data_IF_823013326991
#
_entry.id   IF_823013326991
#
_cell.length_a   1.000
_cell.length_b   1.000
_cell.length_c   1.000
_cell.angle_alpha   90.00
_cell.angle_beta   90.00
_cell.angle_gamma   90.00
#
_symmetry.space_group_name_H-M   'P 1'
#
loop_
_entity.id
_entity.type
_entity.pdbx_description
1 polymer ?
#
# COMPACT_ATOMS: atom_id res chain seq x y z
N UNK A 1 41.52 41.93 27.91
CA UNK A 1 41.02 40.91 27.53
C UNK A 1 39.50 40.68 27.22
N UNK A 2 39.18 41.14 26.63
CA UNK A 2 37.48 40.24 26.59
C UNK A 2 37.96 38.71 26.22
N UNK A 3 36.77 38.01 27.21
CA UNK A 3 36.52 36.24 26.89
C UNK A 3 35.43 36.26 25.79
N UNK A 4 35.35 36.47 23.87
CA UNK A 4 34.94 35.80 23.15
C UNK A 4 35.01 34.36 23.65
N UNK A 5 34.06 33.72 23.89
CA UNK A 5 34.03 32.60 23.96
C UNK A 5 32.24 32.15 23.76
N UNK A 6 32.37 32.60 22.24
CA UNK A 6 30.50 32.29 21.80
C UNK A 6 30.67 30.42 22.32
N UNK A 7 29.40 30.60 22.84
CA UNK A 7 28.77 29.35 23.35
C UNK A 7 27.80 28.89 22.31
N UNK A 8 28.76 28.23 21.44
CA UNK A 8 27.70 27.23 20.13
C UNK A 8 26.81 26.57 20.73
N UNK A 9 25.34 26.94 21.00
CA UNK A 9 24.44 25.88 21.85
C UNK A 9 24.09 25.30 19.99
N UNK A 10 24.09 23.70 20.53
CA UNK A 10 23.62 23.31 19.36
C UNK A 10 22.55 23.41 18.77
N UNK A 11 22.21 23.62 17.36
CA UNK A 11 20.71 23.80 17.12
C UNK A 11 19.62 22.49 17.07
N UNK A 12 18.91 22.67 18.18
CA UNK A 12 17.67 21.69 18.38
C UNK A 12 16.70 21.84 17.58
N UNK A 13 16.67 20.48 16.90
CA UNK A 13 15.21 20.57 15.68
C UNK A 13 14.06 20.23 16.51
N UNK A 14 13.13 21.26 15.72
CA UNK A 14 11.80 21.20 16.01
C UNK A 14 11.19 20.12 15.54
N UNK A 15 9.98 19.43 16.57
CA UNK A 15 9.57 18.42 16.37
C UNK A 15 9.19 18.56 14.38
N UNK A 16 8.74 19.16 14.27
CA UNK A 16 7.76 19.63 12.96
C UNK A 16 9.59 19.26 12.02
N UNK A 17 10.69 19.85 11.89
CA UNK A 17 11.85 19.60 11.40
C UNK A 17 12.07 18.45 11.49
N UNK A 18 12.30 17.50 12.53
CA UNK A 18 12.26 16.00 12.74
C UNK A 18 11.27 15.53 11.94
N UNK A 19 10.21 15.65 11.96
CA UNK A 19 9.29 14.84 10.84
C UNK A 19 8.96 14.98 9.39
N UNK A 20 9.90 16.48 8.98
CA UNK A 20 9.76 16.34 7.77
C UNK A 20 11.01 15.62 7.15
N UNK A 21 12.09 15.62 8.24
CA UNK A 21 13.57 15.08 7.63
C UNK A 21 12.99 13.08 7.41
N UNK A 22 12.06 12.62 8.37
CA UNK A 22 11.81 11.48 8.58
C UNK A 22 10.90 11.10 7.45
N UNK A 23 9.92 12.26 6.91
CA UNK A 23 9.33 11.99 5.37
C UNK A 23 10.10 12.24 4.22
N UNK A 24 11.30 12.56 4.19
CA UNK A 24 11.83 13.26 3.25
C UNK A 24 12.63 11.63 2.68
N UNK A 25 13.32 11.27 4.14
CA UNK A 25 14.08 9.82 4.17
C UNK A 25 13.19 8.94 3.91
N UNK A 26 12.12 8.56 4.44
CA UNK A 26 11.03 7.80 3.93
C UNK A 26 10.91 7.91 2.61
N UNK A 27 10.52 8.42 1.94
CA UNK A 27 10.47 9.28 0.65
C UNK A 27 11.43 8.48 -0.48
N UNK A 28 12.55 9.29 -0.10
CA UNK A 28 13.96 8.78 -0.97
C UNK A 28 14.03 7.30 -0.69
N UNK A 29 13.88 6.68 0.52
CA UNK A 29 14.37 4.83 0.35
C UNK A 29 13.32 4.15 -0.39
N UNK A 30 12.00 4.42 -0.96
CA UNK A 30 10.76 3.97 -1.32
C UNK A 30 11.29 4.19 -2.55
N UNK A 31 11.61 5.41 -3.32
CA UNK A 31 12.24 5.91 -4.63
C UNK A 31 13.46 5.44 -4.97
N UNK A 32 14.57 5.05 -3.84
CA UNK A 32 15.85 4.49 -4.10
C UNK A 32 15.51 3.20 -4.39
N UNK A 33 14.78 2.22 -3.79
CA UNK A 33 14.15 0.84 -3.84
C UNK A 33 13.60 0.47 -5.46
N UNK A 34 12.36 1.64 -5.58
CA UNK A 34 11.91 1.47 -6.79
C UNK A 34 12.94 1.65 -8.25
N UNK A 35 13.65 2.39 -7.74
CA UNK A 35 14.81 2.19 -8.99
C UNK A 35 15.46 1.52 -8.88
N UNK A 36 16.09 0.85 -7.54
CA UNK A 36 16.67 -0.35 -7.62
C UNK A 36 16.41 -1.66 -8.21
N UNK A 37 15.02 -1.72 -7.69
CA UNK A 37 14.21 -3.50 -8.29
C UNK A 37 14.06 -2.82 -9.80
N UNK A 38 14.52 -2.18 -10.46
CA UNK A 38 14.65 -1.74 -11.77
C UNK A 38 15.42 -2.42 -12.94
N UNK A 39 16.35 -2.29 -11.90
CA UNK A 39 17.79 -2.85 -12.30
C UNK A 39 18.09 -4.41 -12.25
N UNK A 40 17.24 -4.64 -11.58
CA UNK A 40 17.64 -6.17 -10.91
C UNK A 40 16.97 -7.31 -12.64
N UNK A 41 17.90 -8.10 -12.55
CA UNK A 41 17.71 -8.97 -13.52
C UNK A 41 16.63 -10.21 -12.85
N UNK A 42 15.26 -9.73 -12.77
CA UNK A 42 14.47 -10.49 -12.42
C UNK A 42 13.09 -10.58 -13.43
N UNK A 43 12.21 -11.30 -13.81
CA UNK A 43 10.85 -11.06 -14.69
C UNK A 43 10.35 -9.69 -13.99
N UNK A 44 9.46 -9.49 -14.72
CA UNK A 44 9.05 -8.31 -15.31
C UNK A 44 7.63 -9.03 -13.77
N UNK A 45 7.23 -9.59 -13.94
CA UNK A 45 5.95 -10.40 -13.18
C UNK A 45 6.88 -10.07 -11.83
N UNK A 46 7.68 -10.56 -11.59
CA UNK A 46 8.13 -10.94 -10.21
C UNK A 46 8.45 -9.19 -9.46
N UNK A 47 8.93 -8.54 -10.42
CA UNK A 47 9.27 -7.04 -9.82
C UNK A 47 7.98 -5.71 -9.57
N UNK A 48 7.27 -6.23 -10.45
CA UNK A 48 5.87 -5.80 -9.86
C UNK A 48 5.23 -6.09 -8.50
N UNK A 49 5.21 -7.56 -8.26
CA UNK A 49 5.13 -8.00 -7.06
C UNK A 49 5.59 -7.26 -5.93
N UNK A 50 7.21 -7.61 -6.17
CA UNK A 50 8.06 -6.87 -5.00
C UNK A 50 7.95 -5.26 -4.90
N UNK A 51 7.41 -4.79 -5.85
CA UNK A 51 6.95 -3.10 -5.87
C UNK A 51 5.54 -2.98 -4.76
N UNK A 52 4.71 -3.99 -5.27
CA UNK A 52 3.31 -4.03 -4.41
C UNK A 52 3.90 -4.22 -3.01
N UNK A 53 4.65 -5.21 -2.46
CA UNK A 53 5.16 -5.93 -1.05
C UNK A 53 5.96 -4.51 -0.50
N UNK A 54 6.68 -3.99 -1.34
CA UNK A 54 7.78 -2.94 -0.67
C UNK A 54 7.15 -1.73 -0.49
N UNK A 55 6.38 -1.21 -1.68
CA UNK A 55 5.87 0.25 -1.79
C UNK A 55 4.69 0.26 -0.52
N UNK A 56 3.86 -1.44 -0.16
CA UNK A 56 2.55 -1.07 0.60
C UNK A 56 2.75 -1.45 1.97
N UNK A 57 3.61 -2.32 2.14
CA UNK A 57 4.18 -2.31 3.45
C UNK A 57 5.37 -1.48 4.01
N UNK A 58 6.10 -0.40 3.29
CA UNK A 58 6.61 1.06 3.83
C UNK A 58 5.63 1.76 4.22
N UNK A 59 5.28 1.91 3.16
CA UNK A 59 3.70 3.18 3.71
C UNK A 59 3.02 2.53 4.90
N UNK A 60 2.91 1.31 5.26
CA UNK A 60 2.64 1.15 6.57
C UNK A 60 3.54 1.16 7.57
N UNK A 61 4.34 0.91 7.47
CA UNK A 61 5.66 1.06 8.60
C UNK A 61 5.78 3.08 8.75
N UNK A 62 5.48 3.91 7.50
CA UNK A 62 5.89 5.08 7.74
C UNK A 62 4.36 5.80 8.65
N UNK A 63 3.26 5.08 8.52
CA UNK A 63 1.88 5.64 8.68
C UNK A 63 2.09 5.15 10.09
N UNK A 64 3.25 4.67 10.81
CA UNK A 64 2.94 4.79 12.07
C UNK A 64 4.09 5.98 13.17
N UNK A 65 4.99 6.13 11.82
CA UNK A 65 6.21 7.54 12.43
C UNK A 65 5.16 8.67 12.08
N UNK A 66 4.57 9.00 11.18
CA UNK A 66 4.54 10.41 10.21
C UNK A 66 2.18 10.35 10.68
N UNK A 67 2.40 11.64 11.00
CA UNK A 67 0.97 12.36 10.71
C UNK A 67 0.13 11.91 9.69
N UNK A 68 -1.25 11.80 9.31
CA UNK A 68 -1.98 10.98 8.48
C UNK A 68 -2.29 11.88 7.47
N UNK A 69 -1.85 13.35 7.29
CA UNK A 69 -1.86 14.38 6.69
C UNK A 69 -1.09 14.38 5.70
N UNK A 70 0.15 14.07 6.28
CA UNK A 70 1.00 13.75 5.46
C UNK A 70 1.45 12.37 4.57
N UNK A 71 0.90 12.01 5.15
CA UNK A 71 0.99 10.60 4.56
C UNK A 71 0.00 10.20 3.51
N UNK A 72 -1.43 10.79 3.17
CA UNK A 72 -2.19 11.10 2.56
C UNK A 72 -1.05 12.30 1.16
N UNK A 73 -1.45 13.82 1.72
CA UNK A 73 -0.19 14.48 0.98
C UNK A 73 1.06 13.96 0.09
N UNK A 74 1.71 12.96 0.61
CA UNK A 74 2.88 11.95 -0.22
C UNK A 74 2.08 11.22 -0.88
N UNK A 75 1.09 10.64 -0.66
CA UNK A 75 0.40 9.61 -1.97
C UNK A 75 -0.09 10.35 -2.82
N UNK A 76 -0.95 11.33 -2.35
CA UNK A 76 -1.39 12.12 -3.44
C UNK A 76 -0.45 12.80 -4.23
N UNK A 77 0.53 13.82 -4.01
CA UNK A 77 1.56 14.02 -4.77
C UNK A 77 2.10 13.50 -5.11
N UNK A 78 2.63 12.07 -4.91
CA UNK A 78 3.15 10.95 -5.82
C UNK A 78 1.76 10.38 -7.11
N UNK A 79 0.77 10.36 -6.87
CA UNK A 79 -0.25 9.94 -8.10
C UNK A 79 0.16 11.38 -8.89
N UNK A 80 -0.19 12.55 -8.45
CA UNK A 80 -0.54 13.99 -9.08
C UNK A 80 0.90 13.87 -9.85
N UNK A 81 2.03 13.34 -9.36
CA UNK A 81 3.42 13.29 -9.85
C UNK A 81 3.49 12.59 -11.61
N UNK A 82 2.71 11.87 -10.99
CA UNK A 82 2.57 10.24 -11.89
C UNK A 82 1.72 10.68 -13.00
N UNK A 83 0.69 11.07 -12.98
CA UNK A 83 0.01 11.54 -13.71
C UNK A 83 0.45 12.90 -14.38
N UNK A 84 0.93 14.07 -14.21
CA UNK A 84 1.58 15.12 -14.71
C UNK A 84 2.60 14.80 -15.73
N UNK A 85 3.47 13.36 -15.29
CA UNK A 85 4.70 13.28 -15.90
C UNK A 85 4.41 12.34 -17.37
N UNK A 86 3.02 11.49 -17.43
CA UNK A 86 2.51 11.23 -18.14
C UNK A 86 1.58 12.03 -19.16
N UNK A 87 1.43 13.10 -18.82
CA UNK A 87 0.42 14.23 -19.56
C UNK A 87 1.66 14.89 -20.44
N UNK A 88 2.66 15.39 -19.89
CA UNK A 88 3.27 16.49 -20.03
C UNK A 88 5.40 16.18 -20.42
N UNK A 89 5.50 14.92 -19.96
CA UNK A 89 6.87 14.15 -20.07
C UNK A 89 6.23 12.78 -20.21
N UNK A 90 6.17 12.28 -21.09
CA UNK A 90 5.79 10.98 -21.79
C UNK A 90 6.83 10.11 -21.26
N UNK A 91 7.69 10.82 -22.43
CA UNK A 91 9.57 10.23 -23.29
C UNK A 91 10.11 10.23 -21.65
N UNK A 92 10.07 11.03 -20.99
CA UNK A 92 11.07 10.73 -19.28
C UNK A 92 10.06 10.08 -18.77
N UNK A 93 8.84 9.77 -18.53
CA UNK A 93 8.20 8.94 -17.75
C UNK A 93 8.41 7.38 -18.41
N UNK A 94 8.58 7.43 -19.80
CA UNK A 94 8.80 6.09 -20.22
C UNK A 94 10.32 5.24 -19.95
N UNK A 95 11.29 6.82 -20.06
CA UNK A 95 12.91 6.11 -19.52
C UNK A 95 13.32 5.70 -18.51
N UNK A 96 12.59 6.56 -17.09
CA UNK A 96 12.47 6.07 -15.37
C UNK A 96 11.69 4.81 -15.32
N UNK A 97 10.86 4.87 -15.82
CA UNK A 97 9.78 3.57 -15.31
C UNK A 97 9.67 2.05 -16.49
N UNK A 98 9.55 2.68 -17.39
CA UNK A 98 9.76 1.59 -18.50
C UNK A 98 9.77 0.18 -18.42
N UNK A 99 11.05 -0.23 -17.47
CA UNK A 99 11.25 -1.16 -16.92
C UNK A 99 9.75 -2.37 -16.57
N UNK A 100 9.35 -1.39 -15.71
CA UNK A 100 8.67 -1.79 -14.57
C UNK A 100 6.99 -1.59 -15.12
N UNK A 101 6.93 -1.32 -16.23
CA UNK A 101 5.26 -0.75 -16.99
C UNK A 101 4.88 -1.81 -17.85
N UNK A 102 3.59 -2.21 -17.90
CA UNK A 102 3.04 -3.79 -18.63
C UNK A 102 3.39 -2.89 -20.19
N UNK A 103 3.41 -3.93 -21.35
CA UNK A 103 3.45 -3.30 -22.73
C UNK A 103 1.95 -2.45 -23.34
N UNK A 104 0.77 -2.40 -22.56
CA UNK A 104 0.19 -2.09 -22.86
C UNK A 104 -0.16 -0.60 -21.79
N UNK A 105 0.68 -0.16 -20.70
CA UNK A 105 0.26 0.73 -20.01
C UNK A 105 1.63 1.78 -21.07
N UNK A 106 2.49 1.21 -22.26
CA UNK A 106 3.55 1.82 -22.53
C UNK A 106 3.09 2.55 -23.92
N UNK A 107 2.01 1.36 -24.67
CA UNK A 107 1.76 1.69 -25.64
C UNK A 107 0.35 2.90 -25.49
N UNK A 108 -0.84 2.47 -24.34
CA UNK A 108 -1.83 2.97 -24.24
C UNK A 108 -1.76 4.46 -23.48
N UNK A 109 -2.72 5.52 -23.76
CA UNK A 109 -2.32 6.74 -22.49
C UNK A 109 -3.04 6.23 -21.11
N UNK A 110 -3.34 4.62 -21.27
CA UNK A 110 -3.71 4.56 -19.82
C UNK A 110 -2.58 5.10 -18.67
N UNK A 111 -3.47 4.71 -17.60
CA UNK A 111 -2.65 5.43 -15.83
C UNK A 111 -2.23 4.23 -15.86
N UNK A 112 -0.84 3.99 -15.06
CA UNK A 112 -0.36 2.95 -14.52
C UNK A 112 -1.01 2.18 -13.39
N UNK A 113 -0.87 1.25 -13.12
CA UNK A 113 -1.36 0.86 -12.21
C UNK A 113 -0.54 1.40 -11.09
N UNK A 114 0.72 1.68 -10.61
CA UNK A 114 1.25 2.33 -9.45
C UNK A 114 0.56 3.90 -9.30
N UNK A 115 0.19 4.45 -10.53
CA UNK A 115 -1.26 5.67 -9.94
C UNK A 115 -2.18 4.85 -9.26
N UNK A 116 -3.09 3.90 -9.74
CA UNK A 116 -4.15 3.67 -8.88
C UNK A 116 -4.17 3.29 -7.45
N UNK A 117 -2.37 2.35 -7.63
CA UNK A 117 -2.08 1.83 -6.29
C UNK A 117 -1.94 3.29 -4.98
N UNK A 118 -1.35 4.04 -5.37
CA UNK A 118 -1.59 5.52 -4.61
C UNK A 118 -2.68 6.25 -4.39
N UNK A 119 -3.47 6.50 -5.33
CA UNK A 119 -4.99 6.86 -5.05
C UNK A 119 -5.77 5.95 -3.99
N UNK A 120 -5.74 4.71 -4.45
CA UNK A 120 -6.58 3.77 -3.86
C UNK A 120 -6.22 4.16 -2.19
N UNK A 121 -4.87 3.97 -2.24
CA UNK A 121 -4.15 3.66 -0.95
C UNK A 121 -4.36 5.75 -0.02
N UNK A 122 -4.62 6.16 -1.02
CA UNK A 122 -4.61 7.92 -0.29
C UNK A 122 -5.87 7.77 -0.12
N UNK A 123 -7.10 7.68 -0.75
CA UNK A 123 -8.13 7.33 -0.19
C UNK A 123 -8.68 6.55 0.67
N UNK A 124 -8.21 5.57 0.68
CA UNK A 124 -8.53 4.42 2.11
C UNK A 124 -7.95 5.05 3.22
N UNK A 125 -6.94 5.60 2.98
CA UNK A 125 -6.51 6.35 4.40
C UNK A 125 -7.11 7.86 4.76
N UNK A 126 -7.88 8.25 3.92
CA UNK A 126 -8.37 9.33 4.05
C UNK A 126 -9.85 8.82 5.03
N UNK A 127 -10.72 8.02 4.44
CA UNK A 127 -11.86 7.90 4.39
C UNK A 127 -12.21 6.62 5.70
N UNK A 128 -11.00 6.15 6.14
CA UNK A 128 -11.55 5.07 7.32
C UNK A 128 -10.25 5.11 8.50
N UNK A 129 -10.85 4.71 9.66
CA UNK A 129 -9.88 4.81 10.68
C UNK A 129 -8.34 3.86 10.64
N UNK A 130 -7.40 4.86 10.80
CA UNK A 130 -5.77 4.24 10.10
C UNK A 130 -5.79 2.95 10.87
N UNK A 131 -6.31 2.51 11.66
CA UNK A 131 -5.58 0.70 11.79
C UNK A 131 -6.62 -0.02 10.57
N UNK A 132 -7.46 0.53 10.42
CA UNK A 132 -8.80 0.08 9.05
C UNK A 132 -7.67 -0.30 8.01
N UNK A 133 -7.45 1.30 7.93
CA UNK A 133 -6.59 1.15 6.58
C UNK A 133 -5.30 0.93 6.49
N UNK A 134 -4.59 0.61 7.71
CA UNK A 134 -3.49 -0.25 7.50
C UNK A 134 -3.58 -1.30 6.76
N UNK A 135 -4.46 -2.23 7.58
CA UNK A 135 -4.80 -3.82 7.61
C UNK A 135 -5.27 -3.98 5.83
N UNK A 136 -6.15 -2.72 5.46
CA UNK A 136 -6.73 -2.83 4.08
C UNK A 136 -5.23 -2.64 2.85
N UNK A 137 -4.52 -1.62 3.30
CA UNK A 137 -3.32 -1.61 2.08
C UNK A 137 -2.33 -2.33 2.59
N UNK A 138 -2.05 -3.06 3.69
CA UNK A 138 -1.51 -4.34 3.56
C UNK A 138 -1.64 -5.71 2.82
N UNK A 139 -2.87 -5.98 2.88
CA UNK A 139 -3.94 -6.63 2.03
C UNK A 139 -3.32 -6.58 0.79
N UNK A 140 -3.61 -5.36 -0.10
CA UNK A 140 -3.75 -4.95 -1.30
C UNK A 140 -1.92 -5.10 -1.75
N UNK A 141 -1.06 -5.11 -0.69
CA UNK A 141 0.70 -5.14 -0.85
C UNK A 141 -0.04 -6.60 -0.72
N UNK A 142 0.04 -7.52 -0.57
CA UNK A 142 0.93 -9.00 0.22
C UNK A 142 -0.05 -9.83 -0.22
N UNK A 143 -1.48 -9.64 -0.09
CA UNK A 143 -2.65 -10.77 -0.60
C UNK A 143 -2.89 -10.91 -2.15
N UNK A 144 -2.95 -9.32 -3.02
CA UNK A 144 -2.93 -9.52 -4.41
C UNK A 144 -1.76 -10.29 -5.16
N UNK A 145 -0.68 -9.70 -4.53
CA UNK A 145 0.90 -10.69 -4.72
C UNK A 145 0.86 -11.93 -4.81
N UNK A 146 0.28 -12.45 -3.38
CA UNK A 146 -0.04 -14.04 -3.48
C UNK A 146 -0.77 -14.14 -4.05
N UNK A 147 -1.71 -13.61 -4.78
CA UNK A 147 -2.60 -14.51 -5.45
C UNK A 147 -2.27 -14.71 -7.02
N UNK A 148 -1.27 -13.72 -7.32
CA UNK A 148 -0.77 -13.44 -8.52
C UNK A 148 0.17 -14.92 -8.65
N UNK A 149 1.28 -15.04 -7.30
CA UNK A 149 2.62 -16.09 -7.36
C UNK A 149 1.63 -17.12 -7.48
N UNK A 150 0.40 -17.72 -6.33
CA UNK A 150 -0.16 -18.85 -6.24
C UNK A 150 -1.13 -19.20 -7.66
N UNK A 151 -1.47 -18.61 -8.04
CA UNK A 151 -2.81 -18.75 -9.08
C UNK A 151 -1.97 -18.97 -10.38
N UNK A 152 -0.69 -18.36 -10.48
CA UNK A 152 0.27 -19.14 -11.82
C UNK A 152 1.07 -19.78 -11.70
N UNK A 153 1.47 -20.50 -10.63
CA UNK A 153 1.72 -21.95 -10.03
C UNK A 153 1.28 -23.14 -9.80
N UNK A 154 -0.06 -23.01 -9.31
CA UNK A 154 -0.79 -23.97 -9.11
C UNK A 154 -1.80 -23.84 -10.28
N UNK A 155 -2.06 -25.41 -10.78
CA UNK A 155 -2.96 -25.23 -11.97
C UNK A 155 -4.47 -25.78 -11.03
N UNK A 156 -5.29 -24.81 -11.27
CA UNK A 156 -6.71 -24.85 -10.72
C UNK A 156 -7.66 -24.31 -11.53
N UNK A 157 -8.93 -24.69 -11.53
CA UNK A 157 -9.96 -23.81 -12.43
C UNK A 157 -9.80 -22.72 -12.01
N UNK A 158 -10.22 -21.45 -13.48
CA UNK A 158 -10.30 -20.74 -14.03
C UNK A 158 -11.73 -20.44 -13.24
N UNK A 159 -11.70 -18.73 -12.57
CA UNK A 159 -12.92 -18.19 -12.65
C UNK A 159 -13.44 -17.54 -13.70
N UNK A 160 -12.35 -16.48 -14.00
CA UNK A 160 -12.88 -15.96 -15.27
C UNK A 160 -10.97 -15.76 -16.05
N UNK A 161 -10.59 -15.55 -16.86
CA UNK A 161 -9.80 -14.78 -17.57
C UNK A 161 -8.77 -14.39 -16.71
N UNK A 162 -8.19 -14.03 -15.81
CA UNK A 162 -7.36 -13.38 -15.02
C UNK A 162 -6.79 -14.32 -13.72
N UNK A 163 -8.25 -14.56 -13.06
CA UNK A 163 -8.27 -15.12 -11.63
C UNK A 163 -8.08 -16.81 -12.04
N UNK A 164 -8.06 -17.07 -10.74
CA UNK A 164 -7.80 -18.53 -10.70
C UNK A 164 -8.79 -19.34 -9.10
N UNK A 165 -8.82 -20.11 -8.51
CA UNK A 165 -9.74 -20.42 -7.43
C UNK A 165 -8.25 -20.54 -6.36
N UNK A 166 -7.29 -21.48 -6.81
CA UNK A 166 -6.07 -21.43 -6.26
C UNK A 166 -5.63 -19.93 -5.83
N UNK A 167 -5.48 -19.01 -6.98
CA UNK A 167 -4.89 -17.83 -6.42
C UNK A 167 -6.13 -16.68 -5.79
N UNK A 168 -7.61 -16.78 -6.18
CA UNK A 168 -8.54 -16.06 -4.67
C UNK A 168 -8.58 -16.97 -3.83
N UNK A 169 -8.28 -18.44 -2.89
CA UNK A 169 -7.92 -18.95 -1.79
C UNK A 169 -6.66 -18.33 -1.47
N UNK A 170 -5.85 -17.93 -2.08
CA UNK A 170 -4.23 -17.36 -1.59
C UNK A 170 -4.00 -16.22 -1.14
N UNK A 171 -5.10 -15.33 -1.80
CA UNK A 171 -5.56 -14.12 -1.57
C UNK A 171 -6.09 -14.05 -0.21
N UNK A 172 -7.61 -15.27 -0.38
CA UNK A 172 -8.29 -14.82 0.91
C UNK A 172 -7.62 -15.49 2.35
N UNK A 173 -6.78 -16.55 2.42
CA UNK A 173 -5.95 -16.86 3.42
C UNK A 173 -4.65 -16.15 3.47
N UNK A 174 -4.24 -15.35 2.83
CA UNK A 174 -3.44 -14.36 3.51
C UNK A 174 -3.91 -12.89 3.87
N UNK A 175 -4.67 -12.51 3.19
CA UNK A 175 -5.72 -11.87 3.80
C UNK A 175 -5.93 -11.71 5.38
N UNK A 176 -6.52 -12.68 5.90
CA UNK A 176 -6.71 -13.99 6.85
C UNK A 176 -6.07 -13.65 7.63
N UNK A 177 -4.44 -14.34 7.47
CA UNK A 177 -3.34 -14.28 8.10
C UNK A 177 -3.18 -12.74 8.73
N UNK A 178 -3.15 -11.93 7.80
CA UNK A 178 -2.58 -10.28 7.72
C UNK A 178 -3.65 -9.95 9.05
N UNK A 179 -5.00 -10.17 8.79
CA UNK A 179 -5.90 -9.85 9.56
C UNK A 179 -5.71 -10.48 11.30
N UNK A 180 -5.14 -11.74 11.29
CA UNK A 180 -5.05 -12.26 12.90
C UNK A 180 -4.09 -11.92 13.25
N UNK A 181 -2.66 -11.51 12.49
CA UNK A 181 -1.58 -10.27 13.03
C UNK A 181 -1.71 -9.53 13.91
N UNK A 182 -2.65 -8.32 12.94
CA UNK A 182 -3.01 -7.39 13.71
C UNK A 182 -4.08 -7.20 14.76
N UNK A 183 -4.63 -8.20 15.22
CA UNK A 183 -5.43 -8.67 16.33
C UNK A 183 -4.79 -8.66 17.53
N UNK A 184 -3.62 -9.89 16.91
CA UNK A 184 -2.92 -10.22 17.94
C UNK A 184 -1.39 -9.03 18.65
N UNK A 185 -1.58 -7.78 17.37
CA UNK A 185 -0.93 -6.82 18.11
C UNK A 185 -2.02 -5.78 18.60
N UNK A 186 -3.00 -5.83 18.50
CA UNK A 186 -3.45 -5.08 18.79
C UNK A 186 -4.27 -5.14 20.00
N UNK A 187 -4.47 -6.12 21.16
CA UNK A 187 -4.53 -6.70 22.31
C UNK A 187 -3.38 -5.68 23.25
N UNK A 188 -2.69 -4.46 22.56
CA UNK A 188 -2.40 -4.17 23.48
C UNK A 188 -2.74 -2.00 22.41
N UNK A 189 -3.83 -1.76 23.32
CA UNK A 189 -4.68 -0.41 23.14
C UNK A 189 -5.29 0.48 21.62
N UNK A 190 -4.97 -0.07 20.23
CA UNK A 190 -5.50 0.88 19.69
C UNK A 190 -7.06 0.44 18.71
N UNK A 191 -6.87 -0.50 18.55
CA UNK A 191 -8.56 -1.07 18.27
C UNK A 191 -9.58 -1.02 19.46
N UNK A 192 -9.51 -1.10 20.40
CA UNK A 192 -10.19 -0.90 21.30
C UNK A 192 -10.51 0.15 21.83
N UNK A 193 -10.02 1.35 21.30
CA UNK A 193 -10.74 2.61 21.85
C UNK A 193 -11.22 3.43 21.12
N UNK A 194 -11.86 2.46 19.80
CA UNK A 194 -12.64 2.82 19.02
C UNK A 194 -14.37 2.25 19.55
N UNK A 195 -14.17 0.99 19.67
CA UNK A 195 -15.57 0.31 20.14
C UNK A 195 -15.50 0.00 21.49
N UNK A 196 -16.08 0.17 22.37
CA UNK A 196 -16.54 0.15 23.81
C UNK A 196 -16.69 -1.73 23.87
N UNK A 197 -16.32 -2.56 24.03
CA UNK A 197 -16.24 -4.27 24.43
C UNK A 197 -17.02 -5.23 23.72
N UNK A 198 -16.30 -5.10 22.30
CA UNK A 198 -16.36 -6.05 21.30
C UNK A 198 -16.36 -7.34 21.68
N UNK A 199 -16.83 -8.33 21.43
CA UNK A 199 -16.12 -9.72 22.07
C UNK A 199 -14.84 -9.92 20.37
N UNK A 200 -14.11 -10.82 20.94
CA UNK A 200 -12.97 -11.07 20.37
C UNK A 200 -13.81 -11.96 19.10
N UNK A 201 -15.32 -12.64 19.23
CA UNK A 201 -15.37 -13.23 17.73
C UNK A 201 -16.43 -12.11 16.63
N UNK A 202 -16.40 -11.07 17.08
CA UNK A 202 -17.05 -9.73 16.41
C UNK A 202 -15.41 -9.21 15.17
N UNK A 203 -14.67 -9.45 16.34
CA UNK A 203 -13.26 -8.86 15.64
C UNK A 203 -12.88 -10.03 14.97
N UNK A 204 -12.96 -11.35 14.96
CA UNK A 204 -12.91 -12.17 13.57
C UNK A 204 -13.48 -12.20 12.61
N UNK A 205 -15.15 -11.81 12.66
CA UNK A 205 -15.65 -11.61 11.86
C UNK A 205 -15.86 -10.31 10.59
N UNK A 206 -15.23 -9.77 11.42
CA UNK A 206 -14.66 -7.80 10.56
C UNK A 206 -13.51 -8.39 9.76
N UNK A 207 -12.32 -8.87 10.26
CA UNK A 207 -11.36 -9.30 9.37
C UNK A 207 -11.60 -10.43 8.42
N UNK A 208 -12.79 -11.53 8.56
CA UNK A 208 -13.04 -12.30 8.06
C UNK A 208 -13.98 -11.77 6.67
N UNK A 209 -14.48 -11.07 7.33
CA UNK A 209 -15.40 -9.86 5.79
C UNK A 209 -14.42 -9.27 4.96
N UNK A 210 -13.58 -8.39 6.44
CA UNK A 210 -12.07 -7.66 4.87
C UNK A 210 -12.26 -8.37 4.01
N UNK A 211 -11.35 -10.08 4.50
CA UNK A 211 -10.38 -11.09 3.73
C UNK A 211 -11.06 -11.05 2.77
N UNK A 212 -12.53 -11.70 2.84
CA UNK A 212 -13.58 -11.82 1.60
C UNK A 212 -13.67 -10.93 0.70
N UNK A 213 -13.96 -9.76 1.17
CA UNK A 213 -14.11 -8.62 0.07
C UNK A 213 -13.04 -8.33 -0.94
N UNK A 214 -11.57 -8.50 -0.19
CA UNK A 214 -10.03 -8.42 -0.74
C UNK A 214 -9.96 -9.55 -1.91
N UNK A 215 -10.07 -10.70 -1.66
CA UNK A 215 -10.51 -11.85 -2.44
C UNK A 215 -11.86 -11.64 -3.87
N UNK A 216 -12.57 -11.36 -3.39
CA UNK A 216 -13.88 -11.13 -4.25
C UNK A 216 -12.94 -9.84 -4.81
N UNK A 217 -12.68 -8.77 -4.90
CA UNK A 217 -12.22 -7.76 -5.77
C UNK A 217 -11.25 -8.22 -6.63
N UNK A 218 -9.87 -9.10 -6.12
CA UNK A 218 -9.03 -9.51 -7.01
C UNK A 218 -10.02 -10.68 -8.20
N UNK A 219 -10.80 -11.31 -7.74
CA UNK A 219 -11.76 -12.24 -8.51
C UNK A 219 -12.41 -11.34 -9.72
N UNK A 220 -12.81 -10.04 -9.38
CA UNK A 220 -13.32 -9.39 -10.73
C UNK A 220 -12.79 -8.58 -11.62
N UNK A 221 -12.81 -8.71 -12.90
CA UNK A 221 -11.63 -7.99 -13.84
C UNK A 221 -11.76 -6.82 -14.44
N UNK A 222 -12.97 -6.08 -13.79
CA UNK A 222 -13.87 -5.01 -14.35
C UNK A 222 -13.06 -3.57 -13.78
N UNK A 223 -12.62 -3.30 -12.32
CA UNK A 223 -12.00 -2.62 -12.15
C UNK A 223 -10.22 -2.51 -11.58
N UNK A 224 -9.67 -1.38 -11.60
CA UNK A 224 -7.96 -1.37 -10.76
C UNK A 224 -8.28 -1.93 -9.85
N UNK A 225 -7.60 -3.06 -9.24
CA UNK A 225 -7.52 -3.67 -8.02
C UNK A 225 -6.83 -2.93 -7.46
N UNK A 226 -5.74 -2.17 -7.78
CA UNK A 226 -4.93 -1.08 -6.53
C UNK A 226 -5.78 -0.06 -6.69
N UNK A 227 -6.77 -0.09 -7.25
CA UNK A 227 -8.09 1.73 -6.56
C UNK A 227 -9.01 0.92 -5.82
N UNK A 228 -9.67 -0.44 -5.68
CA UNK A 228 -10.62 -0.69 -5.33
C UNK A 228 -10.62 -1.51 -3.95
N UNK A 229 -9.61 -2.34 -4.29
CA UNK A 229 -9.12 -3.49 -3.32
C UNK A 229 -9.04 -2.48 -1.77
N UNK A 230 -7.92 -1.75 -1.52
CA UNK A 230 -8.00 -1.60 -0.14
C UNK A 230 -9.71 -0.48 0.08
N UNK A 231 -10.11 0.41 -0.69
CA UNK A 231 -11.02 0.91 -0.54
C UNK A 231 -11.85 -0.31 0.25
N UNK A 232 -12.56 -1.24 -0.58
CA UNK A 232 -13.52 -2.17 -0.04
C UNK A 232 -13.43 -3.18 0.47
N UNK A 233 -11.76 -3.64 0.56
CA UNK A 233 -11.58 -4.18 1.78
C UNK A 233 -11.82 -3.14 3.32
N UNK A 234 -11.36 -2.14 3.73
CA UNK A 234 -11.57 -1.00 4.34
C UNK A 234 -13.40 -1.14 4.96
N UNK A 235 -13.95 -1.25 3.70
CA UNK A 235 -15.33 -0.57 3.93
C UNK A 235 -15.50 -1.94 4.74
N UNK A 236 -15.80 -3.11 4.18
CA UNK A 236 -15.71 -4.47 4.38
C UNK A 236 -15.20 -4.63 6.26
N UNK A 237 -14.59 -4.21 6.78
CA UNK A 237 -13.86 -4.41 7.98
C UNK A 237 -14.83 -3.06 8.85
N UNK A 238 -15.12 -2.02 8.46
CA UNK A 238 -15.09 -0.84 9.20
C UNK A 238 -16.49 -0.98 9.44
N UNK A 239 -17.40 -1.23 8.54
CA UNK A 239 -19.03 -1.54 8.53
C UNK A 239 -19.65 -2.95 8.95
N UNK A 240 -18.85 -3.91 9.02
CA UNK A 240 -19.42 -4.83 9.59
C UNK A 240 -19.29 -4.82 11.10
N UNK A 241 -20.31 -4.29 12.15
CA UNK A 241 -20.66 -4.04 12.94
C UNK A 241 -21.53 -5.34 13.64
#
# INVERSE_FOLDING_TARGET
MADTTSSFSPRTWTPNQVVALQALFAFLSVVGFQIAIAHFQINKEAKRRWQHVVTGHSFVVISYLLPVEWCVAALLTGALGIYYLILFHKTLFIQAFGPLLREVEKESLKLPGAFFFLLGTALTVWWFPLPTARYAVECLAIADPMASWIGNRIQSPKINASASMAGTLACFVTALGIGLVYLTKSGTSEMETASGDTSSSMELWRIASGAFACCIVEAVPYWDDNLVMPVVTAAAVHYMR
#
